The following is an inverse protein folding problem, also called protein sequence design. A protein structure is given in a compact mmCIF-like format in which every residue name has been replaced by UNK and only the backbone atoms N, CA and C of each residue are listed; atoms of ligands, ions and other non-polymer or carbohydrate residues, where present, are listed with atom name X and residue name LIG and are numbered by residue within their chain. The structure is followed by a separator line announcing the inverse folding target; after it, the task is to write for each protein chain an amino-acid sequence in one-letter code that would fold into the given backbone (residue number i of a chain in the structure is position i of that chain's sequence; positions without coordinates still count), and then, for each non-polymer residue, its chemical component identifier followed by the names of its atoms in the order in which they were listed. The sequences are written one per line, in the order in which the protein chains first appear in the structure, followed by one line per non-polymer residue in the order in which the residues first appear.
data_IF_839041126750
#
_entry.id   IF_839041126750
#
_cell.length_a   1.000
_cell.length_b   1.000
_cell.length_c   1.000
_cell.angle_alpha   90.00
_cell.angle_beta   90.00
_cell.angle_gamma   90.00
#
_symmetry.space_group_name_H-M   'P 1'
#
loop_
_entity.id
_entity.type
_entity.pdbx_description
1 polymer ?
#
# COMPACT_ATOMS: atom_id res chain seq x y z
N UNK A 1 1.14 55.91 16.73
CA UNK A 1 1.14 55.16 17.55
C UNK A 1 2.35 54.49 17.99
N UNK A 2 3.42 55.00 18.87
CA UNK A 2 4.97 54.42 19.65
C UNK A 2 3.81 52.54 19.85
N UNK A 3 4.58 51.74 20.41
CA UNK A 3 5.85 51.42 20.73
C UNK A 3 6.62 50.01 20.40
N UNK A 4 8.24 50.52 20.06
CA UNK A 4 8.96 49.20 20.47
C UNK A 4 9.83 48.78 21.44
N UNK A 5 10.38 47.87 21.57
CA UNK A 5 11.41 47.85 22.63
C UNK A 5 11.91 46.19 22.18
N UNK A 6 13.02 46.17 21.88
CA UNK A 6 13.97 44.61 21.49
C UNK A 6 14.49 44.18 23.01
N UNK A 7 14.50 43.04 22.72
CA UNK A 7 15.10 42.25 24.43
C UNK A 7 15.32 40.90 24.16
N UNK A 8 16.94 40.49 23.20
CA UNK A 8 17.58 39.26 23.61
C UNK A 8 17.87 38.76 24.84
N UNK A 9 17.58 37.63 25.15
CA UNK A 9 18.86 37.26 26.08
C UNK A 9 18.65 35.42 26.04
N UNK A 10 20.10 34.81 25.95
CA UNK A 10 20.66 33.84 25.82
C UNK A 10 20.39 32.58 27.01
N UNK A 11 19.99 31.78 26.75
CA UNK A 11 19.99 30.64 27.52
C UNK A 11 20.17 28.84 26.98
N UNK A 12 21.29 28.87 26.33
CA UNK A 12 21.78 27.54 26.18
C UNK A 12 22.16 26.68 27.86
N UNK A 13 21.44 25.87 28.06
CA UNK A 13 22.50 24.60 29.31
C UNK A 13 21.89 23.56 28.56
N UNK A 14 23.19 22.89 28.36
CA UNK A 14 24.16 21.39 28.20
C UNK A 14 23.88 21.46 29.60
N UNK A 15 22.76 19.43 30.13
CA UNK A 15 22.68 19.00 30.74
C UNK A 15 23.04 17.48 30.15
N UNK A 16 24.38 17.21 30.44
CA UNK A 16 24.31 15.44 30.60
C UNK A 16 24.40 15.03 31.47
N UNK A 17 23.61 13.69 31.81
CA UNK A 17 24.05 12.73 32.53
C UNK A 17 24.08 11.60 31.63
N UNK A 18 25.43 10.81 31.67
CA UNK A 18 25.64 9.72 31.25
C UNK A 18 25.33 9.19 32.82
N UNK A 19 24.67 7.76 32.99
CA UNK A 19 24.94 6.30 33.67
C UNK A 19 24.73 5.21 33.04
N UNK A 20 25.44 4.50 33.03
CA UNK A 20 25.86 2.58 32.35
C UNK A 20 24.64 1.99 33.14
N UNK A 21 24.46 1.06 32.15
CA UNK A 21 24.65 -0.37 32.01
C UNK A 21 24.46 -1.04 32.99
N UNK A 22 23.38 -2.07 32.63
CA UNK A 22 23.07 -3.56 33.54
C UNK A 22 22.52 -4.29 32.32
N UNK A 23 23.61 -5.32 31.93
CA UNK A 23 23.24 -6.62 31.02
C UNK A 23 22.94 -7.34 32.24
N UNK A 24 22.06 -8.27 31.90
CA UNK A 24 21.72 -9.53 32.33
C UNK A 24 21.40 -10.57 31.31
N UNK A 25 22.04 -11.39 31.09
CA UNK A 25 22.05 -12.77 29.82
C UNK A 25 21.61 -13.59 31.26
N UNK A 26 20.07 -14.18 30.41
CA UNK A 26 20.43 -15.62 31.25
C UNK A 26 20.10 -16.81 30.32
N UNK A 27 20.61 -17.66 29.81
CA UNK A 27 20.13 -18.57 29.05
C UNK A 27 19.62 -19.66 29.99
N UNK A 28 19.11 -20.72 29.30
CA UNK A 28 18.82 -22.16 29.23
C UNK A 28 17.33 -23.06 28.62
N UNK A 29 17.40 -23.57 27.43
CA UNK A 29 17.33 -24.56 27.06
C UNK A 29 16.45 -25.61 27.82
N UNK A 30 15.14 -26.09 26.75
CA UNK A 30 15.54 -28.08 26.70
C UNK A 30 14.06 -28.35 26.35
N UNK A 31 13.77 -29.07 25.31
CA UNK A 31 13.52 -29.95 24.56
C UNK A 31 11.91 -30.39 24.68
N UNK A 32 10.77 -31.04 24.23
CA UNK A 32 11.20 -32.20 23.64
C UNK A 32 10.15 -32.11 22.29
N UNK A 33 10.99 -33.26 21.18
CA UNK A 33 9.69 -33.49 20.08
C UNK A 33 8.84 -34.94 20.07
N UNK A 34 8.12 -34.75 19.23
CA UNK A 34 7.50 -36.03 18.68
C UNK A 34 6.22 -35.93 17.80
N UNK A 35 6.27 -36.06 16.20
CA UNK A 35 7.28 -37.61 15.44
C UNK A 35 6.31 -36.99 13.88
N UNK A 36 7.39 -36.91 13.34
CA UNK A 36 7.92 -38.06 11.83
C UNK A 36 6.46 -38.82 11.48
N UNK A 37 6.18 -38.35 9.77
CA UNK A 37 6.24 -39.37 8.72
C UNK A 37 6.38 -38.30 7.70
N UNK A 38 7.59 -38.31 7.31
CA UNK A 38 8.40 -39.44 6.31
C UNK A 38 7.74 -39.65 5.18
N UNK A 39 7.95 -39.34 3.78
CA UNK A 39 8.51 -40.40 2.88
C UNK A 39 8.82 -39.65 1.49
N UNK A 40 10.39 -40.14 1.54
CA UNK A 40 11.32 -40.40 0.78
C UNK A 40 10.88 -39.89 -0.67
N UNK A 41 12.17 -38.96 -0.79
CA UNK A 41 13.86 -39.45 -1.36
C UNK A 41 13.36 -39.92 -3.54
N UNK A 42 14.09 -39.25 -4.54
CA UNK A 42 15.32 -39.17 -4.66
C UNK A 42 16.48 -38.70 -5.75
N UNK A 43 17.56 -38.17 -4.95
CA UNK A 43 18.78 -37.44 -5.72
C UNK A 43 18.76 -38.25 -7.04
N UNK A 44 19.67 -37.59 -7.97
CA UNK A 44 20.62 -36.64 -8.29
C UNK A 44 21.21 -36.25 -9.43
N UNK A 45 21.85 -35.20 -9.22
CA UNK A 45 23.06 -35.12 -9.90
C UNK A 45 23.33 -35.38 -11.90
N UNK A 46 23.73 -34.32 -12.58
CA UNK A 46 25.29 -34.28 -13.11
C UNK A 46 24.89 -33.50 -14.03
N UNK A 47 25.86 -31.88 -14.28
CA UNK A 47 26.35 -31.37 -15.07
C UNK A 47 27.54 -32.07 -16.02
N UNK A 48 27.70 -31.59 -17.32
CA UNK A 48 28.21 -31.78 -18.21
C UNK A 48 28.44 -30.57 -19.77
N UNK A 49 29.47 -29.64 -19.24
CA UNK A 49 29.92 -28.41 -20.38
C UNK A 49 30.51 -29.30 -20.80
N UNK A 50 30.19 -29.07 -22.11
CA UNK A 50 31.91 -29.39 -23.31
C UNK A 50 31.11 -28.71 -24.95
N UNK A 51 31.74 -28.53 -26.08
CA UNK A 51 31.67 -27.38 -26.68
C UNK A 51 32.62 -27.90 -28.01
N UNK A 52 31.79 -27.10 -29.53
CA UNK A 52 32.70 -27.15 -30.66
C UNK A 52 31.88 -27.67 -31.55
N UNK A 53 31.26 -26.75 -32.11
CA UNK A 53 31.15 -26.01 -34.03
C UNK A 53 30.86 -27.22 -35.00
N UNK A 54 30.20 -27.07 -35.21
CA UNK A 54 29.77 -27.30 -37.15
C UNK A 54 28.68 -27.33 -37.84
N UNK A 55 28.18 -26.48 -39.12
CA UNK A 55 27.80 -26.12 -39.90
C UNK A 55 27.04 -27.09 -41.00
N UNK A 56 25.59 -26.56 -41.48
CA UNK A 56 25.30 -27.32 -42.73
C UNK A 56 23.57 -26.63 -42.98
N UNK A 57 23.58 -26.17 -43.63
CA UNK A 57 21.77 -25.33 -44.48
C UNK A 57 21.40 -26.75 -44.92
N UNK A 58 19.67 -26.46 -44.79
CA UNK A 58 18.96 -27.17 -46.21
C UNK A 58 17.56 -26.86 -46.04
N UNK A 59 16.94 -25.67 -47.27
CA UNK A 59 15.92 -25.71 -47.62
C UNK A 59 14.35 -25.93 -46.84
N UNK A 60 13.37 -25.21 -46.40
CA UNK A 60 12.72 -25.13 -47.45
C UNK A 60 11.44 -25.34 -47.12
N UNK A 61 10.28 -25.06 -46.48
CA UNK A 61 8.69 -25.58 -46.42
C UNK A 61 7.92 -23.83 -46.32
N UNK A 62 7.13 -23.37 -47.15
CA UNK A 62 6.14 -21.99 -46.06
C UNK A 62 5.52 -22.19 -45.70
N UNK A 63 6.18 -21.81 -44.43
CA UNK A 63 5.20 -21.49 -42.99
C UNK A 63 4.09 -20.86 -43.55
N UNK A 64 3.14 -21.36 -43.69
CA UNK A 64 1.92 -20.90 -43.56
C UNK A 64 1.65 -19.64 -42.29
N UNK A 65 1.54 -19.00 -42.02
CA UNK A 65 1.09 -17.83 -40.87
C UNK A 65 0.27 -18.39 -40.30
N UNK A 66 0.28 -19.42 -39.08
CA UNK A 66 -0.47 -19.37 -38.18
C UNK A 66 -0.79 -18.13 -37.62
N UNK A 67 -2.24 -17.55 -37.46
CA UNK A 67 -2.80 -16.24 -36.39
C UNK A 67 -1.77 -16.85 -35.51
N UNK A 68 -1.50 -16.67 -34.36
CA UNK A 68 -0.90 -16.93 -33.31
C UNK A 68 -2.30 -16.72 -32.28
N UNK A 69 -2.74 -17.82 -31.92
CA UNK A 69 -3.49 -17.71 -30.95
C UNK A 69 -4.25 -16.36 -29.61
N UNK A 70 -2.81 -16.08 -29.43
CA UNK A 70 -2.85 -15.02 -28.73
C UNK A 70 -2.68 -13.75 -28.92
N UNK A 71 -3.09 -13.08 -30.28
CA UNK A 71 -3.62 -11.94 -30.64
C UNK A 71 -4.47 -11.31 -30.36
N UNK A 72 -4.71 -10.04 -29.65
CA UNK A 72 -6.25 -9.43 -28.93
C UNK A 72 -6.77 -9.31 -30.80
N UNK A 73 -8.51 -9.71 -30.65
CA UNK A 73 -9.66 -8.82 -31.59
C UNK A 73 -10.45 -8.44 -30.75
N UNK A 74 -11.29 -7.48 -31.70
CA UNK A 74 -12.22 -6.94 -31.21
C UNK A 74 -13.69 -7.25 -30.92
N UNK A 75 -13.99 -7.40 -29.80
CA UNK A 75 -15.27 -8.49 -29.54
C UNK A 75 -14.62 -9.60 -28.74
N UNK A 76 -13.52 -9.63 -28.34
CA UNK A 76 -13.33 -10.71 -27.40
C UNK A 76 -13.50 -10.77 -25.96
N UNK A 77 -14.39 -11.33 -25.03
CA UNK A 77 -14.85 -11.56 -23.91
C UNK A 77 -14.05 -11.69 -23.31
N UNK A 78 -14.27 -11.48 -22.01
CA UNK A 78 -13.11 -11.87 -20.24
C UNK A 78 -14.13 -11.79 -19.17
N UNK A 79 -13.96 -12.53 -18.46
CA UNK A 79 -14.81 -12.48 -16.88
C UNK A 79 -14.54 -11.02 -15.92
N UNK A 80 -13.39 -10.82 -16.36
CA UNK A 80 -13.23 -9.59 -15.20
C UNK A 80 -12.03 -9.08 -15.97
N UNK A 81 -11.65 -7.46 -15.42
CA UNK A 81 -11.13 -6.74 -15.92
C UNK A 81 -9.22 -6.56 -16.20
N UNK A 82 -9.82 -7.89 -14.97
CA UNK A 82 -7.93 -7.93 -14.53
C UNK A 82 -7.70 -9.36 -15.49
N UNK A 83 -8.72 -10.01 -15.57
CA UNK A 83 -8.18 -11.22 -16.91
C UNK A 83 -8.58 -10.78 -18.17
N UNK A 84 -9.07 -9.44 -18.88
CA UNK A 84 -8.80 -8.58 -20.16
C UNK A 84 -7.19 -7.65 -20.18
N UNK A 85 -6.46 -7.50 -18.41
CA UNK A 85 -5.53 -6.78 -18.46
C UNK A 85 -3.99 -7.80 -18.47
N UNK A 86 -4.51 -9.15 -17.93
CA UNK A 86 -3.47 -10.04 -17.87
C UNK A 86 -3.41 -10.68 -19.48
N UNK A 87 -4.06 -10.93 -20.11
CA UNK A 87 -4.14 -11.12 -21.03
C UNK A 87 -3.34 -10.52 -22.43
N UNK A 88 -3.16 -8.92 -22.15
CA UNK A 88 -2.96 -8.18 -23.30
C UNK A 88 -1.23 -7.80 -22.60
N UNK A 89 -1.17 -8.03 -21.08
CA UNK A 89 0.02 -7.80 -20.76
C UNK A 89 1.13 -9.12 -21.50
N UNK A 90 0.45 -10.34 -21.67
CA UNK A 90 1.23 -11.27 -21.84
C UNK A 90 1.13 -11.45 -23.47
N UNK A 91 0.42 -11.13 -24.31
CA UNK A 91 0.22 -10.06 -25.52
C UNK A 91 1.75 -9.29 -25.68
N UNK A 92 1.85 -8.24 -24.88
CA UNK A 92 2.35 -7.16 -24.73
C UNK A 92 4.02 -7.81 -24.26
N UNK A 93 4.38 -8.47 -23.58
CA UNK A 93 5.57 -9.60 -23.15
C UNK A 93 6.22 -10.37 -24.17
N UNK A 94 5.06 -10.89 -24.71
CA UNK A 94 5.75 -11.72 -26.12
C UNK A 94 6.10 -10.95 -27.33
N UNK A 95 5.10 -9.97 -27.16
CA UNK A 95 5.92 -8.88 -28.60
C UNK A 95 7.13 -7.84 -27.98
N UNK A 96 7.26 -8.11 -26.89
CA UNK A 96 9.03 -6.78 -26.55
C UNK A 96 8.18 -5.86 -26.44
N UNK A 97 6.95 -5.54 -25.37
CA UNK A 97 6.45 -3.87 -25.20
C UNK A 97 6.45 -4.47 -23.78
N UNK A 98 6.00 -3.41 -23.33
CA UNK A 98 5.23 -2.93 -21.59
C UNK A 98 4.31 -2.49 -21.71
N UNK A 99 2.90 -2.49 -21.74
CA UNK A 99 1.49 -1.94 -21.24
C UNK A 99 1.64 -0.85 -19.67
N UNK A 100 0.87 0.24 -20.20
CA UNK A 100 0.69 0.85 -18.74
C UNK A 100 -1.04 1.13 -19.13
N UNK A 101 -1.88 1.26 -17.56
CA UNK A 101 -3.09 1.35 -17.73
C UNK A 101 -3.26 3.17 -17.55
N UNK A 102 -4.44 3.45 -18.46
CA UNK A 102 -4.26 4.67 -18.92
C UNK A 102 -5.36 5.74 -18.57
N UNK A 103 -7.07 5.69 -19.33
CA UNK A 103 -8.08 5.99 -18.82
C UNK A 103 -9.00 5.12 -18.36
N UNK A 104 -9.50 4.98 -17.20
CA UNK A 104 -10.38 4.34 -16.76
C UNK A 104 -11.84 4.86 -16.90
N UNK A 105 -13.02 4.72 -17.54
CA UNK A 105 -14.51 4.85 -17.42
C UNK A 105 -15.35 4.54 -16.58
N UNK A 106 -15.81 5.11 -15.63
CA UNK A 106 -16.19 4.79 -14.14
C UNK A 106 -18.22 5.41 -14.61
N UNK A 107 -18.83 4.36 -14.41
CA UNK A 107 -20.57 4.76 -14.47
C UNK A 107 -21.04 6.25 -13.34
N UNK A 108 -22.03 6.52 -14.08
CA UNK A 108 -22.26 7.68 -13.70
C UNK A 108 -23.45 7.78 -12.58
N UNK A 109 -24.11 6.54 -12.25
CA UNK A 109 -24.77 6.30 -11.27
C UNK A 109 -24.72 5.67 -10.44
N UNK A 110 -23.41 4.32 -10.35
CA UNK A 110 -23.01 3.75 -8.97
C UNK A 110 -21.02 4.13 -8.88
N UNK A 111 -20.58 4.75 -9.92
CA UNK A 111 -19.09 4.58 -9.70
C UNK A 111 -18.05 3.74 -9.88
N UNK A 112 -18.71 2.83 -10.66
CA UNK A 112 -18.15 0.86 -10.76
C UNK A 112 -17.54 1.53 -12.12
N UNK A 113 -16.27 0.77 -12.44
CA UNK A 113 -15.59 0.80 -13.39
C UNK A 113 -16.52 -0.07 -14.76
N UNK A 114 -16.84 1.06 -15.59
CA UNK A 114 -17.40 0.04 -17.14
C UNK A 114 -16.55 0.35 -18.09
N UNK A 115 -15.29 0.49 -18.64
CA UNK A 115 -13.77 0.51 -19.01
C UNK A 115 -12.80 0.29 -19.11
N UNK A 116 -11.54 0.45 -19.39
CA UNK A 116 -10.39 0.77 -19.29
C UNK A 116 -9.58 0.68 -20.88
N UNK A 117 -8.51 1.60 -20.74
CA UNK A 117 -7.76 1.82 -21.98
C UNK A 117 -6.38 0.72 -21.26
N UNK A 118 -5.62 0.20 -22.25
CA UNK A 118 -4.75 -0.16 -21.98
C UNK A 118 -3.45 -0.35 -22.97
N UNK A 119 -3.04 0.95 -22.82
CA UNK A 119 -1.56 1.38 -24.13
C UNK A 119 0.16 1.15 -23.96
N UNK A 120 0.44 1.09 -24.66
CA UNK A 120 1.87 1.35 -24.80
C UNK A 120 2.49 2.06 -23.88
N UNK A 121 3.74 1.50 -22.68
CA UNK A 121 4.34 2.46 -22.43
C UNK A 121 4.96 3.91 -22.78
N UNK A 122 4.93 3.87 -24.13
CA UNK A 122 5.67 4.95 -24.99
C UNK A 122 4.49 5.33 -25.66
N UNK A 123 3.13 5.43 -25.07
CA UNK A 123 2.30 6.13 -25.62
C UNK A 123 2.63 7.47 -25.28
N UNK A 124 1.75 8.26 -26.73
CA UNK A 124 1.54 9.39 -26.77
C UNK A 124 2.86 10.41 -26.60
N UNK A 125 2.79 12.19 -26.33
CA UNK A 125 3.64 13.07 -26.04
C UNK A 125 3.91 13.13 -24.27
N UNK A 126 4.81 13.18 -23.66
CA UNK A 126 4.91 14.12 -22.51
C UNK A 126 4.75 15.68 -22.86
N UNK A 127 4.03 16.60 -21.94
CA UNK A 127 3.99 17.75 -21.95
C UNK A 127 5.25 18.32 -21.49
N UNK A 128 5.64 19.47 -22.35
CA UNK A 128 6.53 20.16 -21.49
C UNK A 128 6.63 20.53 -19.73
N UNK A 129 7.20 20.31 -18.70
CA UNK A 129 6.99 20.71 -17.61
C UNK A 129 7.25 21.43 -17.61
N UNK A 130 6.00 22.55 -16.94
CA UNK A 130 6.84 23.83 -17.02
C UNK A 130 7.13 24.27 -15.68
N UNK A 131 7.49 23.10 -14.44
CA UNK A 131 7.83 23.78 -13.40
C UNK A 131 10.04 23.73 -13.60
N UNK A 132 10.50 24.94 -12.64
CA UNK A 132 11.85 25.41 -12.61
C UNK A 132 12.62 23.91 -12.70
N UNK A 133 13.82 23.92 -13.09
CA UNK A 133 14.73 22.99 -13.50
C UNK A 133 15.82 22.22 -12.53
N UNK A 134 15.20 22.57 -10.57
CA UNK A 134 15.22 21.95 -9.81
C UNK A 134 15.63 20.49 -9.61
N UNK A 135 14.53 20.26 -10.30
CA UNK A 135 13.92 18.20 -9.66
C UNK A 135 14.48 17.80 -11.34
N UNK A 136 15.33 16.56 -11.12
CA UNK A 136 16.25 15.90 -12.53
C UNK A 136 14.99 15.55 -13.27
N UNK A 137 14.94 15.92 -14.16
CA UNK A 137 13.58 15.70 -15.49
C UNK A 137 13.74 14.19 -15.77
N UNK A 138 12.59 13.48 -15.43
CA UNK A 138 13.22 11.92 -16.34
C UNK A 138 12.94 11.59 -17.72
N UNK A 139 13.76 11.17 -17.97
CA UNK A 139 14.22 10.88 -19.36
C UNK A 139 12.95 11.21 -20.22
N UNK A 140 12.86 11.23 -21.68
CA UNK A 140 11.66 11.17 -22.40
C UNK A 140 11.43 9.64 -22.94
N UNK A 141 10.47 9.32 -21.87
CA UNK A 141 10.21 7.63 -22.78
C UNK A 141 8.75 7.55 -23.46
N UNK A 142 8.09 8.56 -23.81
CA UNK A 142 7.34 8.70 -25.21
C UNK A 142 7.36 9.08 -26.32
N UNK A 143 7.41 8.23 -27.29
CA UNK A 143 7.57 8.65 -28.60
C UNK A 143 6.09 8.76 -29.37
N UNK A 144 5.03 9.19 -28.92
CA UNK A 144 3.88 8.86 -30.04
C UNK A 144 3.30 7.57 -29.92
N UNK A 145 3.77 6.69 -29.64
CA UNK A 145 3.04 5.23 -29.77
C UNK A 145 1.37 5.14 -29.86
N UNK A 146 0.86 4.48 -30.53
CA UNK A 146 -0.74 4.32 -30.68
C UNK A 146 -1.47 2.92 -30.45
N UNK A 147 -0.31 2.08 -30.36
CA UNK A 147 -0.44 0.49 -29.86
C UNK A 147 -1.44 0.90 -28.96
N UNK A 148 -2.56 0.31 -28.36
CA UNK A 148 -3.62 0.28 -27.54
C UNK A 148 -4.95 -1.08 -27.43
N UNK A 149 -5.43 -1.65 -26.46
CA UNK A 149 -6.59 -1.87 -26.20
C UNK A 149 -7.86 -1.29 -25.59
N UNK A 150 -8.90 -1.50 -25.71
CA UNK A 150 -9.98 -0.57 -25.22
C UNK A 150 -10.75 -1.82 -24.70
N UNK A 151 -11.31 -2.23 -23.28
CA UNK A 151 -12.48 -2.83 -22.86
C UNK A 151 -13.33 -2.37 -22.17
N UNK A 152 -14.09 -2.84 -22.65
CA UNK A 152 -15.52 -2.53 -21.95
C UNK A 152 -16.39 -3.38 -21.09
N UNK A 153 -17.31 -3.32 -19.88
CA UNK A 153 -18.14 -3.92 -19.74
C UNK A 153 -19.78 -4.19 -20.38
N UNK A 154 -20.02 -4.84 -20.93
CA UNK A 154 -21.15 -5.23 -21.33
C UNK A 154 -22.49 -5.47 -20.01
N UNK A 155 -23.65 -5.10 -20.40
CA UNK A 155 -25.28 -5.57 -20.04
C UNK A 155 -25.00 -6.95 -19.07
N UNK A 156 -23.86 -8.24 -19.77
CA UNK A 156 -24.15 -9.42 -19.44
C UNK A 156 -22.58 -9.52 -18.38
N UNK A 157 -22.22 -8.58 -17.91
CA UNK A 157 -20.97 -8.43 -16.31
C UNK A 157 -19.54 -8.80 -17.12
N UNK A 158 -19.48 -9.24 -18.62
CA UNK A 158 -18.39 -9.33 -18.82
C UNK A 158 -17.63 -8.26 -19.75
N UNK A 159 -16.15 -8.47 -19.86
CA UNK A 159 -15.35 -7.76 -20.22
C UNK A 159 -14.84 -7.79 -21.63
N UNK A 160 -15.28 -7.16 -22.58
CA UNK A 160 -14.94 -6.96 -24.42
C UNK A 160 -14.49 -6.23 -24.65
N UNK A 161 -13.76 -6.22 -25.47
CA UNK A 161 -12.16 -5.18 -26.24
C UNK A 161 -13.03 -4.71 -27.57
N UNK A 162 -13.29 -3.44 -27.21
CA UNK A 162 -14.15 -2.59 -27.92
C UNK A 162 -13.08 -2.05 -29.31
N UNK A 163 -11.85 -1.47 -29.25
CA UNK A 163 -10.64 -1.33 -29.67
C UNK A 163 -9.41 -2.01 -29.85
N UNK A 164 -8.68 -2.10 -30.37
CA UNK A 164 -7.36 -2.69 -30.67
C UNK A 164 -6.60 -1.75 -31.76
N UNK A 165 -5.45 -1.18 -31.33
CA UNK A 165 -4.68 -0.66 -32.41
C UNK A 165 -3.32 -1.53 -32.18
N UNK A 166 -3.35 -2.61 -33.19
CA UNK A 166 -1.58 -3.24 -33.24
C UNK A 166 -0.31 -2.56 -33.57
N UNK A 167 -0.48 -1.31 -33.85
CA UNK A 167 0.84 -0.35 -34.51
C UNK A 167 1.53 0.21 -33.86
N UNK A 168 2.55 -0.06 -33.79
CA UNK A 168 3.67 1.00 -32.60
C UNK A 168 4.48 2.00 -33.79
N UNK A 169 4.64 2.99 -33.36
CA UNK A 169 5.48 3.78 -33.74
C UNK A 169 7.44 3.39 -33.64
N UNK A 170 7.53 2.63 -32.85
CA UNK A 170 8.78 2.16 -32.32
C UNK A 170 9.17 0.88 -32.62
N UNK A 171 10.92 0.36 -32.44
CA UNK A 171 10.58 -0.75 -32.62
C UNK A 171 10.50 -1.49 -31.22
N UNK A 172 10.09 -3.03 -31.18
CA UNK A 172 9.51 -3.64 -30.15
C UNK A 172 11.22 -4.53 -30.18
N UNK A 173 11.07 -5.18 -28.91
CA UNK A 173 12.29 -5.61 -28.26
C UNK A 173 12.10 -7.13 -27.58
N UNK A 174 11.65 -8.06 -28.61
CA UNK A 174 11.09 -9.47 -28.39
C UNK A 174 12.32 -10.16 -26.98
N UNK A 175 11.96 -10.82 -26.03
CA UNK A 175 12.94 -11.85 -25.16
C UNK A 175 13.76 -10.97 -24.28
N UNK A 176 13.88 -9.68 -24.47
CA UNK A 176 14.68 -8.67 -23.22
C UNK A 176 13.41 -8.16 -22.00
N UNK A 177 13.35 -9.05 -21.37
CA UNK A 177 12.03 -9.02 -20.75
C UNK A 177 12.60 -8.29 -19.54
N UNK A 178 12.04 -7.01 -19.62
CA UNK A 178 12.32 -6.02 -18.24
C UNK A 178 10.82 -6.26 -17.52
N UNK A 179 11.15 -7.44 -16.31
CA UNK A 179 10.61 -7.79 -15.89
C UNK A 179 10.44 -7.16 -14.64
N UNK A 180 11.34 -5.75 -13.90
CA UNK A 180 10.87 -4.57 -13.31
C UNK A 180 9.70 -3.69 -13.21
N UNK A 181 9.41 -3.87 -14.20
CA UNK A 181 7.87 -2.67 -15.00
C UNK A 181 6.37 -3.14 -14.24
N UNK A 182 6.93 -4.75 -14.07
CA UNK A 182 5.47 -5.73 -14.40
C UNK A 182 4.24 -5.04 -13.08
N UNK A 183 4.74 -5.12 -12.28
CA UNK A 183 3.97 -5.60 -10.99
C UNK A 183 3.00 -4.31 -10.22
N UNK A 184 3.25 -3.03 -10.64
CA UNK A 184 2.35 -1.63 -10.04
C UNK A 184 1.48 -1.29 -10.92
N UNK A 185 0.73 -1.75 -11.91
CA UNK A 185 -0.63 -1.26 -12.49
C UNK A 185 -1.77 -1.29 -12.48
N UNK A 186 -1.96 -2.23 -11.06
CA UNK A 186 -3.24 -2.52 -10.68
C UNK A 186 -2.95 -2.39 -8.98
N UNK A 187 -3.39 -1.17 -8.28
CA UNK A 187 -3.31 -1.74 -7.10
C UNK A 187 -4.26 -2.72 -6.49
N UNK A 188 -3.23 -3.71 -5.94
CA UNK A 188 -4.30 -4.93 -5.47
C UNK A 188 -5.33 -4.01 -4.60
N UNK A 189 -6.66 -4.38 -4.86
CA UNK A 189 -7.61 -3.93 -3.39
C UNK A 189 -7.48 -4.92 -2.33
N UNK A 190 -6.95 -5.75 -2.67
CA UNK A 190 -6.19 -6.61 -1.25
C UNK A 190 -5.30 -5.83 -0.67
N UNK A 191 -4.09 -4.78 -1.05
CA UNK A 191 -2.86 -4.45 -0.35
C UNK A 191 -3.89 -3.16 0.34
N UNK A 192 -4.56 -2.60 -0.28
CA UNK A 192 -5.28 -1.04 0.09
C UNK A 192 -6.57 -1.47 1.30
N UNK A 193 -6.81 -3.16 1.46
CA UNK A 193 -7.83 -3.25 2.21
C UNK A 193 -6.65 -3.79 3.69
N UNK A 194 -5.66 -4.37 3.18
CA UNK A 194 -5.05 -5.07 4.27
C UNK A 194 -4.04 -3.19 4.89
N UNK A 195 -3.47 -2.59 3.87
CA UNK A 195 -3.37 -1.27 4.72
C UNK A 195 -4.10 -0.21 4.99
N UNK A 196 -5.38 -0.18 5.11
CA UNK A 196 -6.70 0.72 5.65
C UNK A 196 -7.24 -0.18 6.93
N UNK A 197 -6.84 -1.57 6.64
CA UNK A 197 -7.58 -2.16 8.52
C UNK A 197 -6.20 -2.00 9.25
N UNK A 198 -4.96 -2.06 8.74
CA UNK A 198 -4.15 -1.83 9.60
C UNK A 198 -3.96 -0.33 10.16
N UNK A 199 -4.10 0.39 9.61
CA UNK A 199 -4.66 1.95 9.89
C UNK A 199 -5.57 2.08 11.05
N UNK A 200 -6.77 1.56 10.70
CA UNK A 200 -7.69 1.30 11.56
C UNK A 200 -7.44 0.71 12.57
N UNK A 201 -6.60 -0.08 12.66
CA UNK A 201 -6.34 -1.29 14.03
C UNK A 201 -5.92 -0.57 14.74
N UNK A 202 -4.86 0.35 13.98
CA UNK A 202 -3.87 1.65 14.90
C UNK A 202 -4.35 2.57 15.37
N UNK A 203 -5.69 3.26 14.56
CA UNK A 203 -6.62 4.21 15.15
C UNK A 203 -7.16 3.92 16.58
N UNK A 204 -7.63 2.75 16.11
CA UNK A 204 -8.44 2.22 17.34
C UNK A 204 -7.65 1.61 18.89
N UNK A 205 -6.28 1.52 18.74
CA UNK A 205 -5.54 1.40 19.94
C UNK A 205 -5.38 2.72 20.14
N UNK A 206 -4.93 3.67 19.46
CA UNK A 206 -4.97 5.16 19.80
C UNK A 206 -6.06 5.79 20.94
N UNK A 207 -7.55 5.32 20.49
CA UNK A 207 -8.91 5.56 20.80
C UNK A 207 -8.80 5.41 22.48
N UNK A 208 -8.88 3.53 22.49
CA UNK A 208 -8.33 2.76 23.71
C UNK A 208 -7.71 3.54 24.45
N UNK A 209 -6.69 3.89 23.85
CA UNK A 209 -5.46 4.65 24.95
C UNK A 209 -5.95 6.10 25.78
N UNK A 210 -6.44 6.97 25.03
CA UNK A 210 -7.27 7.98 25.11
C UNK A 210 -8.40 7.90 26.03
N UNK A 211 -9.07 6.68 26.12
CA UNK A 211 -10.54 6.26 26.75
C UNK A 211 -9.85 6.06 28.18
N UNK A 212 -8.96 5.66 28.40
CA UNK A 212 -8.28 4.91 29.70
C UNK A 212 -7.76 6.29 30.40
N UNK A 213 -6.90 6.90 30.10
CA UNK A 213 -6.30 7.93 30.04
C UNK A 213 -7.76 9.26 30.70
N UNK A 214 -8.86 9.12 30.02
CA UNK A 214 -10.40 10.20 30.11
C UNK A 214 -10.95 9.21 31.54
N UNK A 215 -10.69 8.43 31.42
CA UNK A 215 -10.94 7.23 32.58
C UNK A 215 -10.81 7.56 34.07
N UNK A 216 -9.05 7.55 33.62
CA UNK A 216 -8.10 7.71 35.01
C UNK A 216 -8.49 8.87 35.78
N UNK A 217 -8.53 10.14 35.01
CA UNK A 217 -8.93 11.25 34.87
C UNK A 217 -10.34 11.45 35.99
N UNK A 218 -11.63 11.03 35.55
CA UNK A 218 -12.57 10.97 36.06
C UNK A 218 -12.32 10.14 37.53
N UNK A 219 -11.85 9.28 37.52
CA UNK A 219 -12.23 8.54 38.99
C UNK A 219 -11.25 9.06 39.94
N UNK A 220 -9.74 9.65 39.43
CA UNK A 220 -9.47 10.79 40.35
C UNK A 220 -10.16 12.08 40.72
N UNK A 221 -11.24 12.40 40.07
CA UNK A 221 -11.82 13.50 40.15
C UNK A 221 -13.09 13.10 41.11
N UNK A 222 -13.72 12.07 40.81
CA UNK A 222 -14.54 11.34 42.08
C UNK A 222 -14.56 11.32 43.25
N UNK A 223 -12.83 10.39 42.93
CA UNK A 223 -12.77 10.23 44.68
C UNK A 223 -12.18 11.75 45.66
N UNK A 224 -11.68 12.74 44.80
CA UNK A 224 -11.36 14.02 45.27
C UNK A 224 -12.72 14.72 45.97
N UNK A 225 -13.90 14.65 44.77
CA UNK A 225 -14.98 15.50 44.96
C UNK A 225 -15.68 14.62 46.16
N UNK A 226 -15.41 13.05 46.74
CA UNK A 226 -15.89 12.22 47.91
C UNK A 226 -14.85 12.68 48.92
N UNK A 227 -13.75 12.82 48.79
CA UNK A 227 -12.63 13.44 50.14
C UNK A 227 -13.08 14.99 50.63
N UNK A 228 -13.15 15.48 49.58
CA UNK A 228 -14.20 16.86 50.01
C UNK A 228 -15.11 16.42 50.87
N UNK A 229 -16.55 16.04 50.19
CA UNK A 229 -17.62 16.03 50.72
C UNK A 229 -17.16 15.18 51.70
N UNK A 230 -16.61 14.26 52.13
CA UNK A 230 -16.33 13.87 53.92
C UNK A 230 -15.42 14.79 54.59
N UNK A 231 -15.11 15.59 54.37
CA UNK A 231 -14.52 16.44 55.01
C UNK A 231 -15.61 17.91 54.97
N UNK A 232 -16.26 18.21 54.48
CA UNK A 232 -17.42 18.97 54.23
C UNK A 232 -18.32 18.35 55.64
N UNK A 233 -18.97 17.20 55.71
CA UNK A 233 -19.67 16.68 56.14
C UNK A 233 -19.47 16.63 57.64
N UNK A 234 -18.04 16.42 57.95
CA UNK A 234 -17.76 16.38 59.34
C UNK A 234 -17.38 17.69 59.75
N UNK A 235 -17.79 19.11 59.13
CA UNK A 235 -17.42 20.21 59.66
C UNK A 235 -18.61 20.71 60.23
N UNK A 236 -20.01 20.14 59.17
CA UNK A 236 -21.38 20.32 58.90
C UNK A 236 -21.40 19.68 60.34
N UNK A 237 -20.92 18.67 60.86
CA UNK A 237 -21.22 17.93 61.98
C UNK A 237 -21.03 18.38 63.43
N UNK A 238 -19.75 18.99 63.37
CA UNK A 238 -19.59 19.58 64.34
C UNK A 238 -19.76 20.88 64.77
N UNK A 239 -20.37 21.48 63.61
CA UNK A 239 -21.46 22.89 63.68
C UNK A 239 -22.47 22.45 64.77
N UNK A 240 -22.97 21.17 63.99
CA UNK A 240 -24.72 21.48 64.36
C UNK A 240 -24.08 20.56 65.87
N UNK A 241 -22.96 19.96 66.39
CA UNK A 241 -22.95 19.55 67.53
C UNK A 241 -22.68 20.24 68.85
N UNK A 242 -21.98 22.30 68.30
CA UNK A 242 -21.67 22.85 68.57
C UNK A 242 -22.90 23.85 69.01
N UNK A 243 -23.62 23.98 67.93
CA UNK A 243 -25.65 24.60 68.22
C UNK A 243 -26.07 24.32 69.05
N UNK A 244 -26.32 22.59 69.12
CA UNK A 244 -26.97 22.25 70.07
C UNK A 244 -26.27 21.96 71.41
N UNK A 245 -24.97 22.46 71.79
CA UNK A 245 -24.53 22.11 72.89
C UNK A 245 -24.72 23.51 73.35
N UNK A 246 -25.10 24.71 73.02
CA UNK A 246 -24.87 26.33 72.93
C UNK A 246 -27.06 26.47 73.40
N UNK A 247 -27.69 25.46 72.72
CA UNK A 247 -29.26 25.48 72.90
C UNK A 247 -29.50 24.76 73.87
N UNK A 248 -28.70 24.07 74.73
CA UNK A 248 -28.81 23.11 75.87
C UNK A 248 -28.79 24.28 77.44
N UNK A 249 -27.48 24.65 76.83
CA UNK A 249 -26.83 25.76 77.96
C UNK A 249 -27.78 27.03 78.13
N UNK A 250 -28.67 27.20 77.26
CA UNK A 250 -29.39 28.46 76.63
C UNK A 250 -31.17 27.79 77.66
N UNK A 251 -31.02 27.00 78.37
CA UNK A 251 -32.31 26.53 79.28
C UNK A 251 -32.58 26.74 80.38
#
# INVERSE_FOLDING_TARGET
MEFGVNGDANGVMVGTVELEDSRASDENEIGVNSAEEDFQQDHDHKVHEESLDKDAIMDGVPSVAMVPADEPYVGQEFESEAAAHAFYNAYATHLGFIIRVSKLSRSRRDGSAIGRALVCNKEGYRMADKREKIVRQRAETRVGCRAMILVRKVSSGKWVVTKFVKEHTHPLTPGKGRRDCIYNQYPNEHDKIRELSQQLAIERKRAATYKRHLELIFEQIEEHNESLSKKIQHIVDDVREMENKEQQNRV
#
